data_IF_753406884640
#
_entry.id   IF_753406884640
#
_cell.length_a   1.000
_cell.length_b   1.000
_cell.length_c   1.000
_cell.angle_alpha   90.00
_cell.angle_beta   90.00
_cell.angle_gamma   90.00
#
_symmetry.space_group_name_H-M   'P 1'
#
loop_
_entity.id
_entity.type
_entity.pdbx_description
1 polymer ?
#
# COMPACT_ATOMS: atom_id res chain seq x y z
N UNK A 1 20.01 -4.02 -6.77
CA UNK A 1 19.87 -4.27 -5.58
C UNK A 1 18.21 -3.27 -5.34
N UNK A 2 16.69 -3.91 -4.96
CA UNK A 2 15.80 -3.45 -5.15
C UNK A 2 15.03 -3.24 -3.71
N UNK A 3 14.10 -2.20 -3.52
CA UNK A 3 13.95 -2.05 -2.42
C UNK A 3 13.41 -3.17 -1.43
N UNK A 4 12.92 -3.55 -2.28
CA UNK A 4 11.35 -4.84 -1.51
C UNK A 4 12.42 -6.36 -1.47
N UNK A 5 13.59 -6.22 -2.24
CA UNK A 5 14.19 -7.58 -2.76
C UNK A 5 14.59 -8.25 -0.94
N UNK A 6 15.26 -7.19 0.01
CA UNK A 6 16.08 -7.59 1.04
C UNK A 6 15.82 -6.84 2.35
N UNK A 7 14.26 -5.98 3.00
CA UNK A 7 14.38 -5.59 3.86
C UNK A 7 13.42 -4.44 4.25
N UNK A 8 12.43 -4.76 2.95
CA UNK A 8 11.59 -3.20 3.45
C UNK A 8 10.02 -4.22 4.00
N UNK A 9 9.76 -5.03 3.61
CA UNK A 9 8.68 -6.06 3.75
C UNK A 9 7.49 -5.59 4.57
N UNK A 10 7.04 -5.94 5.75
CA UNK A 10 6.34 -5.91 6.74
C UNK A 10 6.99 -4.57 8.00
N UNK A 11 8.41 -4.94 7.89
CA UNK A 11 9.26 -3.71 8.22
C UNK A 11 8.74 -2.59 8.26
N UNK A 12 8.52 -1.91 7.33
CA UNK A 12 7.85 -0.56 6.93
C UNK A 12 6.42 -0.65 6.66
N UNK A 13 5.45 0.57 6.73
CA UNK A 13 4.37 0.80 6.05
C UNK A 13 4.45 1.90 5.51
N UNK A 14 3.68 2.12 4.02
CA UNK A 14 2.80 3.55 3.83
C UNK A 14 1.85 3.65 4.75
N UNK A 15 2.03 5.07 5.58
CA UNK A 15 0.53 5.46 5.97
C UNK A 15 0.07 6.64 5.56
N UNK A 16 -1.07 6.55 5.62
CA UNK A 16 -1.84 7.62 4.66
C UNK A 16 -2.86 8.21 5.71
N UNK A 17 -2.48 9.68 5.97
CA UNK A 17 -3.20 10.87 6.47
C UNK A 17 -4.20 11.18 5.50
N UNK A 18 -5.58 10.92 6.23
CA UNK A 18 -6.99 11.64 5.06
C UNK A 18 -7.46 12.93 5.95
N UNK A 19 -7.26 14.16 5.41
CA UNK A 19 -7.42 15.80 5.94
C UNK A 19 -8.78 15.95 5.37
N UNK A 20 -9.26 14.78 4.03
CA UNK A 20 -10.93 15.69 3.22
C UNK A 20 -10.83 17.33 2.90
N UNK A 21 -9.61 17.83 2.75
CA UNK A 21 -9.69 19.69 2.27
C UNK A 21 -9.73 19.75 1.41
N UNK A 22 -10.66 19.03 0.31
CA UNK A 22 -10.81 18.88 -1.12
C UNK A 22 -12.21 17.98 -1.11
N UNK A 23 -13.37 18.81 -1.80
CA UNK A 23 -14.60 18.25 -2.22
C UNK A 23 -14.43 16.63 -2.94
N UNK A 24 -13.39 16.78 -4.19
CA UNK A 24 -13.27 15.99 -4.68
C UNK A 24 -12.43 15.04 -3.90
N UNK A 25 -13.05 13.67 -3.46
CA UNK A 25 -12.37 12.87 -2.74
C UNK A 25 -11.07 12.19 -3.24
N UNK A 26 -10.63 11.97 -4.53
CA UNK A 26 -9.86 11.30 -5.08
C UNK A 26 -8.64 12.54 -5.08
N UNK A 27 -8.91 14.04 -4.73
CA UNK A 27 -7.87 15.35 -5.32
C UNK A 27 -6.50 14.71 -3.87
N UNK A 28 -5.59 14.85 -4.71
CA UNK A 28 -4.46 14.45 -3.97
C UNK A 28 -4.03 15.32 -2.80
N UNK A 29 -4.93 16.79 -2.81
CA UNK A 29 -4.42 17.45 -1.22
C UNK A 29 -5.32 16.82 -0.29
N UNK A 30 -5.91 15.99 -0.41
CA UNK A 30 -6.94 15.49 0.90
C UNK A 30 -5.96 13.95 1.64
N UNK A 31 -4.48 14.04 0.97
CA UNK A 31 -3.52 13.11 1.43
C UNK A 31 -2.41 13.31 1.99
N UNK A 32 -2.15 13.00 2.84
CA UNK A 32 -0.47 13.31 3.20
C UNK A 32 0.01 11.44 3.49
N UNK A 33 1.69 11.27 3.12
CA UNK A 33 1.57 9.99 3.43
C UNK A 33 3.17 9.74 3.62
N UNK A 34 3.20 8.84 4.62
CA UNK A 34 4.51 9.15 5.43
C UNK A 34 4.93 7.30 5.50
N UNK A 35 6.20 7.17 5.52
CA UNK A 35 6.50 5.83 5.56
C UNK A 35 7.22 5.62 7.56
N UNK A 36 6.19 4.60 8.17
CA UNK A 36 6.14 4.37 9.24
C UNK A 36 6.87 2.93 9.55
N UNK A 37 7.87 2.55 10.78
CA UNK A 37 7.89 1.53 11.09
C UNK A 37 6.78 0.30 11.40
N UNK A 38 7.50 -0.48 11.41
CA UNK A 38 6.32 -1.85 12.10
C UNK A 38 6.82 -1.69 13.54
N UNK A 39 5.90 -1.67 14.75
CA UNK A 39 6.45 -2.39 15.95
C UNK A 39 7.64 -3.29 16.56
N UNK A 40 7.59 -4.26 15.67
CA UNK A 40 8.70 -5.30 15.86
C UNK A 40 9.86 -5.15 14.98
N UNK A 41 10.82 -4.34 14.70
CA UNK A 41 11.48 -4.17 14.49
C UNK A 41 12.90 -4.03 15.22
N UNK A 42 14.01 -5.25 14.96
CA UNK A 42 15.17 -5.25 15.54
C UNK A 42 16.00 -3.97 15.53
N UNK A 43 16.62 -3.54 16.14
CA UNK A 43 17.58 -2.29 16.35
C UNK A 43 18.88 -2.63 14.93
N UNK A 44 19.17 -3.75 15.11
CA UNK A 44 20.26 -3.53 13.34
C UNK A 44 19.64 -3.13 11.98
N UNK A 45 18.29 -3.99 12.18
CA UNK A 45 17.46 -3.80 10.81
C UNK A 45 17.26 -2.19 10.86
N UNK A 46 16.54 -1.93 11.61
CA UNK A 46 16.35 -0.09 11.64
C UNK A 46 17.46 0.56 11.32
N UNK A 47 18.39 0.32 11.59
CA UNK A 47 19.95 0.64 11.33
C UNK A 47 20.20 0.56 9.84
N UNK A 48 19.97 -0.25 9.37
CA UNK A 48 19.95 -0.95 7.50
C UNK A 48 19.26 0.26 6.57
N UNK A 49 18.55 0.36 7.46
CA UNK A 49 16.82 0.90 6.22
C UNK A 49 17.33 2.58 7.01
N UNK A 50 17.17 3.03 8.19
CA UNK A 50 17.32 4.20 8.26
C UNK A 50 18.91 4.85 8.31
N UNK A 51 19.92 4.14 8.25
CA UNK A 51 21.04 4.72 8.05
C UNK A 51 21.70 5.10 9.66
N UNK A 52 22.87 5.72 9.65
CA UNK A 52 23.51 5.92 10.90
C UNK A 52 23.38 7.79 10.53
N UNK A 53 23.36 8.37 9.53
CA UNK A 53 23.20 9.44 9.46
C UNK A 53 22.11 9.74 8.27
N UNK A 54 21.54 11.06 8.08
CA UNK A 54 20.34 11.07 7.37
C UNK A 54 20.22 10.95 5.59
N UNK A 55 21.76 10.46 5.38
CA UNK A 55 22.29 10.69 4.03
C UNK A 55 22.66 9.10 4.08
N UNK A 56 22.50 8.12 4.86
CA UNK A 56 22.61 6.38 4.66
C UNK A 56 21.42 6.07 4.90
N UNK A 57 21.60 4.60 4.52
CA UNK A 57 20.57 3.57 4.91
C UNK A 57 19.61 3.74 3.79
N UNK A 58 19.15 2.75 3.29
CA UNK A 58 18.35 2.10 2.47
C UNK A 58 17.14 3.03 1.51
N UNK A 59 16.69 4.26 3.03
CA UNK A 59 15.53 4.84 2.46
C UNK A 59 15.52 6.36 1.96
N UNK A 60 17.11 6.52 2.49
CA UNK A 60 17.50 7.53 1.67
C UNK A 60 18.07 7.47 0.44
N UNK A 61 18.76 6.16 0.37
CA UNK A 61 19.58 5.61 -1.10
C UNK A 61 18.11 5.34 -2.56
N UNK A 62 17.05 5.17 -2.09
CA UNK A 62 15.69 4.68 -3.23
C UNK A 62 14.93 6.30 -2.79
N UNK A 63 15.41 7.01 -2.11
CA UNK A 63 14.34 8.09 -1.77
C UNK A 63 13.17 8.01 -1.64
N UNK A 64 12.71 6.71 -0.44
CA UNK A 64 11.19 6.76 -0.76
C UNK A 64 10.35 7.86 -0.39
N UNK A 65 10.84 8.33 1.15
CA UNK A 65 10.32 9.90 1.47
C UNK A 65 9.82 11.11 0.52
N UNK A 66 10.85 11.21 -0.75
CA UNK A 66 10.46 11.53 -1.81
C UNK A 66 9.85 11.91 -3.20
N UNK A 67 10.32 10.17 -3.25
CA UNK A 67 9.49 9.88 -4.55
C UNK A 67 7.48 9.65 -4.38
N UNK A 68 7.45 8.90 -3.03
CA UNK A 68 6.58 8.09 -2.86
C UNK A 68 5.27 9.50 -2.60
N UNK A 69 5.07 10.60 -2.37
CA UNK A 69 4.60 11.90 -2.04
C UNK A 69 3.67 12.08 -3.28
N UNK A 70 4.99 11.98 -4.28
CA UNK A 70 4.24 12.32 -5.84
C UNK A 70 3.62 11.96 -6.27
N UNK A 71 2.96 10.70 -6.07
CA UNK A 71 1.94 9.87 -6.50
C UNK A 71 0.16 9.86 -5.24
N UNK A 72 0.04 10.94 -4.76
CA UNK A 72 -0.76 11.24 -4.09
C UNK A 72 -2.14 10.90 -4.48
N UNK A 73 -2.32 11.24 -6.13
CA UNK A 73 -3.05 11.15 -7.08
C UNK A 73 -3.87 9.21 -6.98
N UNK A 74 -3.10 8.17 -6.95
CA UNK A 74 -2.78 7.10 -7.16
C UNK A 74 -3.97 6.33 -5.58
N UNK A 75 -2.91 7.81 -4.52
CA UNK A 75 -3.70 7.12 -3.14
C UNK A 75 -5.09 7.47 -3.02
N UNK A 76 -5.62 8.89 -3.55
CA UNK A 76 -6.68 9.23 -3.58
C UNK A 76 -7.37 8.28 -4.51
N UNK A 77 -7.49 7.94 -5.09
CA UNK A 77 -8.07 6.55 -6.41
C UNK A 77 -7.99 5.36 -5.70
N UNK A 78 -7.32 4.83 -5.12
CA UNK A 78 -6.79 3.44 -4.13
C UNK A 78 -8.21 3.58 -3.12
N UNK A 79 -7.83 5.01 -2.04
CA UNK A 79 -9.00 5.47 -1.26
C UNK A 79 -10.64 5.56 -1.94
N UNK A 80 -10.84 5.88 -2.40
CA UNK A 80 -11.98 5.88 -3.45
C UNK A 80 -12.50 4.57 -3.78
N UNK A 81 -11.51 3.77 -4.60
CA UNK A 81 -11.92 2.64 -4.87
C UNK A 81 -12.45 1.46 -3.34
N UNK A 82 -11.55 1.85 -2.86
CA UNK A 82 -11.77 0.93 -1.16
C UNK A 82 -13.13 1.32 -0.35
N UNK A 83 -13.36 2.91 -0.59
CA UNK A 83 -14.64 3.62 0.17
C UNK A 83 -15.33 2.94 -0.68
N UNK A 84 -16.08 2.71 -2.26
CA UNK A 84 -16.84 2.27 -2.76
C UNK A 84 -16.77 0.93 -2.85
N UNK A 85 -16.20 -0.26 -2.07
CA UNK A 85 -16.21 -1.52 -1.93
C UNK A 85 -16.26 -1.56 -0.23
N UNK A 86 -17.55 -0.98 0.27
CA UNK A 86 -17.45 -1.56 1.86
C UNK A 86 -17.56 -2.58 1.98
N UNK A 87 -17.26 -2.45 3.34
CA UNK A 87 -17.45 -4.57 3.74
C UNK A 87 -19.01 -5.12 3.21
N UNK A 88 -20.34 -4.20 2.94
CA UNK A 88 -21.10 -4.72 2.66
C UNK A 88 -21.23 -5.23 1.59
N UNK A 89 -20.77 -4.21 0.29
CA UNK A 89 -20.75 -4.61 -1.28
C UNK A 89 -19.45 -5.41 -1.58
N UNK A 90 -18.15 -5.77 -0.77
CA UNK A 90 -17.59 -6.85 -1.07
C UNK A 90 -17.66 -7.98 -1.51
N UNK A 91 -18.97 -8.77 -0.75
CA UNK A 91 -19.26 -9.80 -0.80
C UNK A 91 -19.77 -10.35 -2.26
N UNK A 92 -21.08 -9.37 -2.48
CA UNK A 92 -21.42 -9.72 -4.15
C UNK A 92 -20.52 -9.85 -4.75
N UNK A 93 -20.11 -8.47 -4.49
CA UNK A 93 -18.39 -8.24 -6.06
C UNK A 93 -17.54 -9.15 -6.21
N UNK A 94 -16.87 -9.44 -5.14
CA UNK A 94 -16.06 -10.76 -5.37
C UNK A 94 -16.86 -12.63 -5.44
N UNK A 95 -18.09 -12.23 -5.26
CA UNK A 95 -18.97 -13.29 -5.93
C UNK A 95 -19.21 -13.19 -7.54
N UNK A 96 -19.60 -12.36 -7.90
CA UNK A 96 -19.87 -12.05 -9.02
C UNK A 96 -18.43 -12.47 -9.74
N UNK A 97 -17.46 -11.87 -9.54
CA UNK A 97 -16.37 -11.48 -9.83
C UNK A 97 -15.46 -13.19 -9.76
N UNK A 98 -15.76 -13.85 -8.95
CA UNK A 98 -15.26 -15.09 -8.62
C UNK A 98 -15.99 -16.20 -9.32
N UNK A 99 -17.10 -15.94 -9.42
CA UNK A 99 -18.19 -16.77 -10.14
C UNK A 99 -17.94 -16.29 -11.89
N UNK A 100 -18.13 -15.25 -12.50
CA UNK A 100 -17.69 -14.62 -13.94
C UNK A 100 -16.60 -14.90 -14.47
N UNK A 101 -15.73 -14.68 -13.45
CA UNK A 101 -14.16 -14.92 -14.64
C UNK A 101 -13.64 -15.94 -13.87
N UNK A 102 -13.83 -16.61 -12.84
CA UNK A 102 -13.58 -17.87 -12.05
C UNK A 102 -11.62 -17.73 -11.55
N UNK A 103 -11.55 -16.21 -10.66
CA UNK A 103 -10.47 -15.23 -10.31
C UNK A 103 -10.44 -15.94 -9.05
N UNK A 104 -9.47 -15.83 -8.49
CA UNK A 104 -9.42 -15.68 -6.59
C UNK A 104 -8.71 -14.45 -6.53
N UNK A 105 -8.80 -14.28 -5.36
CA UNK A 105 -8.49 -12.91 -4.48
C UNK A 105 -7.07 -12.13 -4.90
N UNK A 106 -6.20 -12.34 -5.04
CA UNK A 106 -5.00 -11.94 -6.11
C UNK A 106 -5.11 -11.57 -7.32
N UNK A 107 -5.91 -12.44 -7.99
CA UNK A 107 -6.27 -12.06 -9.32
C UNK A 107 -7.42 -10.81 -9.61
N UNK A 108 -8.43 -10.96 -8.54
CA UNK A 108 -8.83 -9.40 -8.50
C UNK A 108 -8.27 -8.17 -7.99
N UNK A 109 -7.75 -8.59 -6.79
CA UNK A 109 -6.72 -7.59 -5.94
C UNK A 109 -5.53 -6.67 -7.65
N UNK A 110 -5.62 -7.82 -8.53
CA UNK A 110 -4.34 -7.22 -9.07
C UNK A 110 -5.41 -6.76 -10.45
N UNK A 111 -6.41 -7.10 -11.13
CA UNK A 111 -7.07 -6.20 -11.84
C UNK A 111 -7.88 -5.25 -11.43
N UNK A 112 -8.02 -4.90 -10.03
CA UNK A 112 -8.71 -3.89 -9.51
C UNK A 112 -7.89 -2.73 -9.35
N UNK A 113 -6.92 -2.83 -8.30
CA UNK A 113 -6.10 -2.20 -8.14
C UNK A 113 -5.09 -2.06 -8.95
N UNK A 114 -4.60 -2.42 -9.91
CA UNK A 114 -3.43 -2.70 -11.01
C UNK A 114 -2.13 -2.70 -10.01
N UNK A 115 -2.16 -3.55 -9.32
CA UNK A 115 -0.71 -3.78 -8.46
C UNK A 115 -0.90 -5.23 -7.72
N UNK A 116 0.09 -5.75 -7.27
CA UNK A 116 0.25 -7.22 -6.36
C UNK A 116 0.10 -6.81 -5.27
N UNK A 117 -0.83 -7.87 -4.50
CA UNK A 117 -0.71 -8.21 -2.97
C UNK A 117 -0.01 -8.60 -2.42
N UNK A 118 0.59 -9.96 -3.24
CA UNK A 118 2.05 -10.89 -2.52
C UNK A 118 2.85 -9.83 -2.80
N UNK A 119 3.70 -9.83 -1.27
CA UNK A 119 4.86 -9.28 -1.00
C UNK A 119 6.13 -9.55 -2.18
N UNK A 120 6.27 -10.82 -2.68
CA UNK A 120 7.56 -11.56 -3.38
C UNK A 120 6.99 -11.01 -5.11
N UNK A 121 5.91 -10.30 -4.95
CA UNK A 121 6.11 -9.58 -6.54
C UNK A 121 5.62 -8.63 -6.45
N UNK A 122 6.26 -7.94 -5.32
CA UNK A 122 6.14 -6.50 -5.68
C UNK A 122 7.47 -5.59 -6.35
N UNK A 123 8.36 -6.17 -6.55
CA UNK A 123 9.41 -5.69 -7.93
C UNK A 123 8.85 -5.55 -8.78
N UNK A 124 7.47 -6.33 -9.16
CA UNK A 124 7.37 -6.47 -10.89
C UNK A 124 6.50 -5.24 -10.92
N UNK A 125 5.88 -3.92 -9.92
CA UNK A 125 5.61 -3.05 -10.09
C UNK A 125 5.63 -2.07 -9.11
N UNK A 126 6.08 -0.65 -9.54
CA UNK A 126 7.06 0.34 -8.39
C UNK A 126 5.93 0.52 -7.22
N UNK A 127 4.55 0.92 -7.42
CA UNK A 127 3.58 1.08 -6.35
C UNK A 127 2.95 -0.09 -5.70
N UNK A 128 3.02 -1.37 -5.66
CA UNK A 128 2.82 -2.14 -5.45
C UNK A 128 2.47 -2.51 -3.53
N UNK A 129 4.02 -1.99 -3.36
CA UNK A 129 3.28 -1.60 -1.56
C UNK A 129 2.40 -0.71 -1.66
N UNK A 130 2.93 0.72 -1.62
CA UNK A 130 1.99 1.85 -1.06
C UNK A 130 0.68 1.03 -1.69
N UNK A 131 0.19 0.60 -3.26
CA UNK A 131 -0.87 0.13 -2.40
C UNK A 131 -1.43 -0.90 -2.10
N UNK A 132 -1.04 -2.21 -1.56
CA UNK A 132 -1.33 -2.59 -0.44
C UNK A 132 -1.27 -2.38 0.88
N UNK A 133 -0.55 -1.41 1.23
CA UNK A 133 -0.24 -0.52 2.91
C UNK A 133 -1.65 -0.12 2.62
N UNK A 134 -2.16 1.32 1.85
CA UNK A 134 -2.83 1.76 1.72
C UNK A 134 -4.58 1.11 1.53
N UNK A 135 -4.64 -0.02 0.76
CA UNK A 135 -5.90 -1.02 1.06
C UNK A 135 -5.72 -1.84 2.31
N UNK A 136 -4.53 -1.99 3.24
CA UNK A 136 -4.54 -2.92 4.29
C UNK A 136 -4.95 -1.26 5.44
N UNK A 137 -5.18 -0.14 5.78
CA UNK A 137 -5.08 0.92 6.05
C UNK A 137 -6.87 1.12 6.09
N UNK A 138 -7.12 1.41 4.33
CA UNK A 138 -8.38 1.79 4.29
C UNK A 138 -9.56 0.57 4.54
N UNK A 139 -9.58 -0.60 3.92
CA UNK A 139 -10.37 -1.84 3.88
C UNK A 139 -9.51 -3.19 4.29
N UNK A 140 -8.83 -3.04 5.75
CA UNK A 140 -7.88 -3.78 6.07
C UNK A 140 -9.06 -5.48 6.52
N UNK A 141 -9.84 -6.01 6.22
CA UNK A 141 -11.25 -6.66 6.27
C UNK A 141 -10.63 -7.44 4.50
N UNK A 142 -10.19 -6.76 3.29
CA UNK A 142 -10.12 -7.44 2.11
C UNK A 142 -9.10 -7.86 2.39
N UNK A 143 -7.81 -7.18 2.79
CA UNK A 143 -6.44 -7.78 3.37
C UNK A 143 -6.08 -9.15 4.13
N UNK A 144 -6.77 -9.17 5.88
CA UNK A 144 -6.92 -10.14 6.79
C UNK A 144 -8.01 -11.21 6.11
N UNK A 145 -7.93 -12.22 6.45
CA UNK A 145 -8.61 -13.19 6.55
C UNK A 145 -9.87 -12.94 7.49
N UNK A 146 -11.70 -13.39 7.32
CA UNK A 146 -11.86 -13.12 8.51
C UNK A 146 -11.79 -14.52 9.26
N UNK A 147 -11.90 -13.77 10.51
CA UNK A 147 -11.45 -14.81 11.85
C UNK A 147 -12.64 -15.74 11.76
#
# INVERSE_FOLDING_TARGET
MHPYIDGYGEDFYFHVDINYINSKKSDPDNYNLSLKPSVAIAATKLRQIKGNSPSEGNLNLFKLESIYPSHLDVVGEIVVKCNKYSSWYSGPLLKVFGAALSTNKSEFYQFYFGNYINEGEFHRRPLSKLTKDVVKQVLPSFIKPKV
#
